data_IF_811838838802
#
_entry.id   IF_811838838802
#
_cell.length_a   1.000
_cell.length_b   1.000
_cell.length_c   1.000
_cell.angle_alpha   90.00
_cell.angle_beta   90.00
_cell.angle_gamma   90.00
#
_symmetry.space_group_name_H-M   'P 1'
#
loop_
_entity.id
_entity.type
_entity.pdbx_description
1 polymer ?
#
# COMPACT_ATOMS: atom_id res chain seq x y z
N UNK A 1 7.90 -17.57 7.41
CA UNK A 1 7.20 -16.57 7.15
C UNK A 1 7.42 -15.15 6.71
N UNK A 2 7.75 -14.43 5.46
CA UNK A 2 9.05 -13.35 5.27
C UNK A 2 8.13 -12.73 4.05
N UNK A 3 6.72 -12.00 4.52
CA UNK A 3 6.30 -11.21 3.70
C UNK A 3 7.02 -9.79 3.58
N UNK A 4 7.42 -9.69 4.49
CA UNK A 4 7.80 -8.31 5.09
C UNK A 4 8.83 -7.43 4.13
N UNK A 5 9.40 -8.22 3.16
CA UNK A 5 10.54 -7.74 1.96
C UNK A 5 10.33 -7.21 0.34
N UNK A 6 8.30 -7.56 0.27
CA UNK A 6 7.87 -7.45 -0.82
C UNK A 6 8.05 -6.19 -1.00
N UNK A 7 8.43 -5.65 -2.53
CA UNK A 7 8.38 -4.48 -2.90
C UNK A 7 7.04 -3.77 -3.50
N UNK A 8 6.39 -2.75 -3.03
CA UNK A 8 4.91 -2.23 -3.37
C UNK A 8 5.11 -1.60 -4.06
N UNK A 9 4.19 -1.50 -5.27
CA UNK A 9 3.85 -0.24 -6.42
C UNK A 9 2.93 0.74 -5.67
N UNK A 10 3.59 1.89 -5.83
CA UNK A 10 3.04 3.22 -4.95
C UNK A 10 1.96 3.26 -6.12
N UNK A 11 0.76 3.55 -5.61
CA UNK A 11 -0.95 4.00 -6.22
C UNK A 11 -0.86 4.99 -7.27
N UNK A 12 0.32 6.07 -6.84
CA UNK A 12 0.65 7.04 -7.52
C UNK A 12 1.32 8.06 -9.00
N UNK A 13 2.70 6.60 -8.75
CA UNK A 13 3.43 6.85 -9.40
C UNK A 13 4.30 5.63 -10.32
N UNK A 14 3.56 4.81 -9.82
CA UNK A 14 3.42 3.16 -10.45
C UNK A 14 5.03 2.93 -9.90
N UNK A 15 5.79 3.37 -9.18
CA UNK A 15 7.43 2.99 -8.54
C UNK A 15 6.97 1.72 -7.72
N UNK A 16 8.05 0.61 -7.38
CA UNK A 16 8.28 -0.57 -6.68
C UNK A 16 8.75 0.28 -5.66
N UNK A 17 8.55 0.93 -4.88
CA UNK A 17 9.60 1.97 -3.96
C UNK A 17 8.44 2.26 -2.59
N UNK A 18 7.47 1.56 -2.10
CA UNK A 18 6.65 1.60 -1.06
C UNK A 18 7.58 1.08 0.11
N UNK A 19 7.49 1.20 1.25
CA UNK A 19 8.05 0.71 2.67
C UNK A 19 6.48 1.39 3.30
N UNK A 20 6.75 0.44 4.41
CA UNK A 20 5.95 0.72 5.74
C UNK A 20 6.88 1.58 6.66
N UNK A 21 6.09 3.07 7.52
CA UNK A 21 6.24 3.60 8.19
C UNK A 21 6.00 3.65 9.30
N UNK A 22 4.59 3.21 9.92
CA UNK A 22 4.09 2.57 10.53
C UNK A 22 3.23 1.64 10.48
N UNK A 23 3.19 0.53 11.16
CA UNK A 23 1.60 -0.40 11.08
C UNK A 23 0.46 0.56 10.29
N UNK A 24 0.22 -0.18 9.31
CA UNK A 24 -1.21 0.67 7.96
C UNK A 24 -0.79 1.53 7.63
N UNK A 25 0.52 2.59 8.27
CA UNK A 25 0.99 3.39 7.46
C UNK A 25 2.17 3.35 6.30
N UNK A 26 2.01 3.24 5.09
CA UNK A 26 2.80 3.07 4.15
C UNK A 26 3.39 4.34 3.25
N UNK A 27 4.84 4.71 2.97
CA UNK A 27 5.08 5.84 2.06
C UNK A 27 6.00 5.60 1.33
N UNK A 28 6.19 6.11 -0.42
CA UNK A 28 6.81 6.08 -1.15
C UNK A 28 7.95 6.68 -0.94
N UNK A 29 9.14 6.19 -1.46
CA UNK A 29 10.35 6.89 -0.95
C UNK A 29 10.91 7.58 -2.62
N UNK A 30 9.79 7.38 -3.73
CA UNK A 30 9.86 8.18 -5.27
C UNK A 30 9.22 9.81 -4.71
N UNK A 31 8.01 9.48 -4.57
CA UNK A 31 6.87 10.63 -4.60
C UNK A 31 6.34 11.06 -3.32
N UNK A 32 6.97 10.64 -2.26
CA UNK A 32 7.12 10.77 -0.74
C UNK A 32 5.31 10.68 -0.28
N UNK A 33 4.70 9.76 -1.36
CA UNK A 33 3.10 10.08 -1.31
C UNK A 33 3.03 8.85 0.06
N UNK A 34 2.34 9.20 1.03
CA UNK A 34 1.93 8.23 2.03
C UNK A 34 0.29 8.12 2.31
N UNK A 35 0.03 7.08 2.47
CA UNK A 35 -1.23 6.37 2.34
C UNK A 35 -1.32 5.37 3.49
N UNK A 36 -2.99 4.92 4.39
CA UNK A 36 -2.95 3.83 4.64
C UNK A 36 -3.23 2.76 3.89
N UNK A 37 -3.28 1.84 4.59
CA UNK A 37 -3.11 0.64 3.75
C UNK A 37 -3.35 -0.68 4.53
N UNK A 38 -3.10 -1.92 5.08
CA UNK A 38 -3.44 -2.95 6.37
C UNK A 38 -2.12 -2.97 6.56
N UNK A 39 -1.57 -3.23 7.68
CA UNK A 39 -0.94 -3.49 8.86
C UNK A 39 0.52 -4.49 8.19
N UNK A 40 -0.09 -5.18 8.00
CA UNK A 40 1.07 -6.38 7.23
C UNK A 40 1.28 -5.84 5.70
N UNK A 41 0.01 -5.64 4.98
CA UNK A 41 0.20 -5.31 3.22
C UNK A 41 -0.49 -4.04 2.88
N UNK A 42 -0.03 -3.13 2.45
CA UNK A 42 -0.34 -2.11 1.80
C UNK A 42 -1.57 -2.24 1.39
N UNK A 43 -2.29 -3.20 0.93
CA UNK A 43 -3.30 -3.47 0.25
C UNK A 43 -4.08 -5.06 0.78
N UNK A 44 -5.16 -4.78 1.47
CA UNK A 44 -5.41 -6.00 2.18
C UNK A 44 -6.81 -6.25 0.64
N UNK A 45 -6.86 -7.75 0.87
CA UNK A 45 -8.65 -8.18 0.20
C UNK A 45 -9.92 -7.44 0.30
N UNK A 46 -9.60 -6.56 1.54
CA UNK A 46 -10.75 -6.34 2.18
C UNK A 46 -10.88 -4.67 1.04
N UNK A 47 -10.04 -4.18 1.27
CA UNK A 47 -9.66 -2.79 0.78
C UNK A 47 -10.13 -2.66 -0.87
N UNK A 48 -9.69 -3.95 -1.48
CA UNK A 48 -9.63 -4.05 -2.69
C UNK A 48 -11.35 -4.15 -3.17
N UNK A 49 -11.95 -5.14 -2.28
CA UNK A 49 -13.30 -5.20 -2.16
C UNK A 49 -14.13 -3.88 -2.15
N UNK A 50 -13.71 -3.25 -1.09
CA UNK A 50 -14.51 -1.83 -0.68
C UNK A 50 -14.22 -0.84 -2.19
N UNK A 51 -12.96 -0.56 -2.65
CA UNK A 51 -12.25 -0.10 -4.04
C UNK A 51 -13.41 -0.25 -4.73
N UNK A 52 -13.77 -1.59 -5.15
CA UNK A 52 -14.73 -2.18 -6.34
C UNK A 52 -16.58 -1.91 -5.85
N UNK A 53 -16.81 -1.90 -4.68
CA UNK A 53 -17.96 -1.45 -4.37
C UNK A 53 -18.49 -0.11 -4.32
N UNK A 54 -17.40 0.39 -4.20
CA UNK A 54 -18.40 2.29 -4.42
C UNK A 54 -18.24 2.60 -5.83
N UNK A 55 -19.70 3.26 -6.07
CA UNK A 55 -19.85 3.97 -6.68
C UNK A 55 -18.88 4.91 -8.12
N UNK A 56 -18.49 4.78 -8.80
CA UNK A 56 -17.39 5.18 -9.76
C UNK A 56 -17.78 6.40 -9.83
#
# INVERSE_FOLDING_TARGET
MAKVKATYKCPRCGAKKVRRVFIGVWRCGKCGFTFCGGAWEPRTALSLAAERSLPR
#
